data_IF_204220779170
#
_entry.id   IF_204220779170
#
_cell.length_a   1.000
_cell.length_b   1.000
_cell.length_c   1.000
_cell.angle_alpha   90.00
_cell.angle_beta   90.00
_cell.angle_gamma   90.00
#
_symmetry.space_group_name_H-M   'P 1'
#
loop_
_entity.id
_entity.type
_entity.pdbx_description
1 polymer ?
#
# COMPACT_ATOMS: atom_id res chain seq x y z
N UNK A 1 -7.90 -19.58 17.83
CA UNK A 1 -8.22 -20.97 18.26
C UNK A 1 -9.95 -20.11 17.50
N UNK A 2 -10.69 -20.91 16.61
CA UNK A 2 -11.39 -20.63 15.65
C UNK A 2 -12.71 -21.03 16.85
N UNK A 3 -14.03 -20.33 16.47
CA UNK A 3 -15.29 -20.53 16.87
C UNK A 3 -15.59 -22.35 16.91
N UNK A 4 -15.81 -22.98 17.73
CA UNK A 4 -16.29 -24.76 17.38
C UNK A 4 -17.41 -24.72 16.46
N UNK A 5 -18.26 -23.61 15.95
CA UNK A 5 -19.43 -24.01 14.91
C UNK A 5 -19.48 -23.34 13.62
N UNK A 6 -18.17 -23.02 13.11
CA UNK A 6 -17.30 -22.69 11.62
C UNK A 6 -17.42 -23.63 10.77
N UNK A 7 -18.00 -23.69 9.50
CA UNK A 7 -17.86 -24.70 8.51
C UNK A 7 -17.31 -24.37 8.00
N UNK A 8 -16.17 -22.81 8.20
CA UNK A 8 -15.12 -23.22 6.80
C UNK A 8 -13.99 -21.76 7.60
N UNK A 9 -13.35 -21.75 7.65
CA UNK A 9 -11.87 -21.79 8.11
C UNK A 9 -11.09 -20.67 7.22
N UNK A 10 -11.12 -19.09 7.02
CA UNK A 10 -9.98 -18.49 6.53
C UNK A 10 -8.80 -17.96 7.44
N UNK A 11 -7.91 -18.19 6.72
CA UNK A 11 -6.59 -17.60 7.37
C UNK A 11 -5.88 -16.67 6.38
N UNK A 12 -5.66 -15.18 6.36
CA UNK A 12 -5.19 -14.09 5.86
C UNK A 12 -4.24 -13.94 6.60
N UNK A 13 -2.64 -14.10 5.51
CA UNK A 13 -1.89 -12.66 6.14
C UNK A 13 -0.69 -12.47 5.27
N UNK A 14 -0.21 -11.02 6.32
CA UNK A 14 0.59 -10.19 5.20
C UNK A 14 1.74 -10.05 5.47
N UNK A 15 2.54 -11.13 5.71
CA UNK A 15 4.11 -11.26 6.42
C UNK A 15 5.02 -9.92 6.29
N UNK A 16 5.46 -8.88 7.03
CA UNK A 16 6.36 -7.90 6.26
C UNK A 16 6.86 -8.42 5.54
N UNK A 17 7.37 -7.58 4.17
CA UNK A 17 8.29 -7.55 3.18
C UNK A 17 9.66 -6.81 3.29
N UNK A 18 9.36 -5.96 4.16
CA UNK A 18 10.63 -5.05 4.53
C UNK A 18 12.29 -5.40 4.20
N UNK A 19 12.75 -6.50 3.79
CA UNK A 19 13.99 -6.85 3.29
C UNK A 19 13.99 -6.97 1.76
N UNK A 20 12.80 -7.30 1.47
CA UNK A 20 12.90 -7.36 -0.15
C UNK A 20 12.12 -6.52 -0.90
N UNK A 21 12.25 -5.10 0.01
CA UNK A 21 11.75 -4.08 -0.83
C UNK A 21 12.42 -3.07 -1.50
N UNK A 22 12.35 -2.88 -2.62
CA UNK A 22 13.47 -1.62 -3.84
C UNK A 22 14.15 -0.56 -2.73
N UNK A 23 13.56 -0.10 -1.58
CA UNK A 23 14.41 1.23 -0.93
C UNK A 23 15.09 0.41 0.62
N UNK A 24 15.27 -0.97 0.63
CA UNK A 24 16.22 -1.69 1.64
C UNK A 24 17.10 -2.35 1.37
N UNK A 25 17.90 -2.27 -0.10
CA UNK A 25 19.55 -2.46 -0.23
C UNK A 25 20.07 -2.20 0.53
N UNK A 26 19.88 -0.98 0.91
CA UNK A 26 20.77 -0.13 2.01
C UNK A 26 21.24 -0.64 3.34
N UNK A 27 20.13 -1.62 3.98
CA UNK A 27 20.09 -2.16 5.39
C UNK A 27 20.20 -3.78 5.48
N UNK A 28 20.63 -4.34 4.57
CA UNK A 28 19.81 -6.18 4.55
C UNK A 28 20.88 -6.86 5.55
N UNK A 29 21.71 -5.91 5.97
CA UNK A 29 22.54 -6.99 6.94
C UNK A 29 22.58 -6.14 8.84
N UNK A 30 21.42 -5.71 8.69
CA UNK A 30 21.19 -5.18 10.05
C UNK A 30 20.35 -6.78 10.82
N UNK A 31 20.99 -7.00 11.91
CA UNK A 31 20.30 -8.22 12.75
C UNK A 31 18.29 -8.53 12.70
N UNK A 32 18.24 -6.88 12.74
CA UNK A 32 16.30 -6.81 12.69
C UNK A 32 15.76 -7.05 11.44
N UNK A 33 16.47 -7.00 10.32
CA UNK A 33 16.07 -7.59 8.86
C UNK A 33 16.16 -8.96 8.62
N UNK A 34 17.23 -9.85 9.03
CA UNK A 34 17.31 -11.07 9.81
C UNK A 34 16.19 -11.51 9.96
N UNK A 35 15.93 -11.39 11.07
CA UNK A 35 14.88 -11.79 11.98
C UNK A 35 13.10 -11.66 11.18
N UNK A 36 13.26 -10.60 10.12
CA UNK A 36 12.52 -10.52 9.55
C UNK A 36 12.12 -11.42 7.66
N UNK A 37 13.44 -11.97 7.40
CA UNK A 37 13.05 -12.63 6.46
C UNK A 37 12.53 -14.22 6.86
N UNK A 38 12.42 -14.41 7.94
CA UNK A 38 11.95 -16.05 8.42
C UNK A 38 10.09 -15.53 8.62
N UNK A 39 9.54 -14.00 8.25
CA UNK A 39 8.23 -14.27 8.63
C UNK A 39 7.05 -15.30 7.89
N UNK A 40 7.69 -15.29 6.64
CA UNK A 40 6.42 -16.20 5.67
C UNK A 40 6.53 -17.87 6.21
N UNK A 41 7.84 -17.99 6.44
CA UNK A 41 8.31 -19.21 7.10
C UNK A 41 7.08 -19.67 8.40
N UNK A 42 7.39 -18.46 9.47
CA UNK A 42 5.92 -18.55 10.43
C UNK A 42 4.85 -18.56 10.35
N UNK A 43 4.41 -17.52 9.28
CA UNK A 43 2.60 -18.01 8.28
C UNK A 43 2.35 -19.21 8.17
N UNK A 44 3.61 -20.26 7.55
CA UNK A 44 3.69 -21.24 6.92
C UNK A 44 3.40 -22.43 7.92
N UNK A 45 4.10 -22.66 9.37
CA UNK A 45 4.39 -22.83 10.31
C UNK A 45 2.54 -22.44 11.31
N UNK A 46 1.95 -21.58 10.98
CA UNK A 46 0.58 -21.13 11.87
C UNK A 46 -0.22 -21.63 10.58
N UNK A 47 -0.40 -21.81 9.29
CA UNK A 47 -1.21 -22.73 8.48
C UNK A 47 -1.05 -24.17 9.07
N UNK A 48 -0.22 -24.66 9.32
CA UNK A 48 0.12 -26.42 9.84
C UNK A 48 -0.52 -26.63 11.10
N UNK A 49 -0.42 -25.47 12.03
CA UNK A 49 -1.07 -25.68 13.26
C UNK A 49 -2.65 -25.30 13.00
N UNK A 50 -3.42 -24.79 12.77
CA UNK A 50 -4.36 -23.98 12.32
C UNK A 50 -5.41 -24.82 11.27
N UNK A 51 -4.61 -25.49 10.49
CA UNK A 51 -5.26 -25.89 8.94
C UNK A 51 -6.29 -25.37 8.78
N UNK A 52 -6.11 -23.97 8.16
CA UNK A 52 -7.93 -23.45 7.66
C UNK A 52 -7.80 -24.48 6.62
N UNK A 53 -9.21 -23.63 5.93
CA UNK A 53 -9.65 -24.45 4.50
C UNK A 53 -9.14 -24.02 3.55
N UNK A 54 -9.46 -22.16 3.66
CA UNK A 54 -8.16 -21.33 2.62
C UNK A 54 -7.46 -20.67 3.64
N UNK A 55 -6.43 -20.53 2.27
CA UNK A 55 -5.50 -18.81 2.86
C UNK A 55 -5.66 -18.18 1.70
N UNK A 56 -5.03 -16.89 1.93
CA UNK A 56 -4.79 -15.75 1.52
C UNK A 56 -3.31 -15.01 2.02
N UNK A 57 -2.08 -14.74 1.18
CA UNK A 57 -1.08 -13.80 1.41
C UNK A 57 -1.47 -12.80 0.66
N UNK A 58 -1.22 -11.60 0.99
CA UNK A 58 -0.33 -10.37 0.45
C UNK A 58 0.93 -10.08 0.48
N UNK A 59 1.76 -9.85 -0.86
CA UNK A 59 3.22 -9.51 -0.34
C UNK A 59 3.13 -8.69 -1.55
N UNK A 60 4.92 -8.27 -1.54
CA UNK A 60 5.50 -7.20 -2.82
C UNK A 60 5.22 -7.90 -4.06
N UNK A 61 5.78 -7.64 -5.24
CA UNK A 61 6.02 -8.44 -6.74
C UNK A 61 7.37 -9.05 -6.04
N UNK A 62 8.57 -8.31 -5.76
CA UNK A 62 9.39 -9.32 -5.44
C UNK A 62 9.60 -10.70 -4.86
N UNK A 63 8.58 -11.13 -4.09
CA UNK A 63 8.50 -12.18 -3.17
C UNK A 63 8.53 -13.29 -3.91
N UNK A 64 8.06 -13.24 -5.10
CA UNK A 64 7.75 -14.35 -5.87
C UNK A 64 8.89 -15.15 -6.57
N UNK A 65 9.88 -14.46 -6.71
CA UNK A 65 11.10 -15.13 -6.65
C UNK A 65 12.05 -15.43 -5.64
N UNK A 66 11.55 -15.45 -4.42
CA UNK A 66 12.59 -15.32 -2.94
C UNK A 66 12.12 -17.09 -2.67
N UNK A 67 13.39 -17.52 -2.34
CA UNK A 67 13.31 -19.15 -2.30
C UNK A 67 12.46 -19.54 -0.69
N UNK A 68 12.11 -18.27 -0.23
CA UNK A 68 11.53 -18.30 1.11
C UNK A 68 9.66 -18.22 0.58
N UNK A 69 9.44 -17.78 -0.48
CA UNK A 69 8.05 -18.12 -1.41
C UNK A 69 8.32 -19.56 -1.63
N UNK A 70 8.82 -20.20 -2.43
CA UNK A 70 8.85 -21.30 -2.90
C UNK A 70 8.76 -22.41 -1.54
N UNK A 71 9.28 -22.05 -0.73
CA UNK A 71 9.53 -22.96 0.51
C UNK A 71 7.63 -22.62 1.32
N UNK A 72 7.42 -21.89 1.16
CA UNK A 72 6.03 -21.55 1.62
C UNK A 72 4.74 -21.89 0.84
N UNK A 73 4.78 -22.37 -0.70
CA UNK A 73 4.04 -22.46 -1.57
C UNK A 73 4.56 -24.39 -1.51
N UNK A 74 5.59 -25.21 -0.96
CA UNK A 74 6.10 -26.27 -0.74
C UNK A 74 4.83 -26.86 0.41
N UNK A 75 5.06 -25.55 1.66
CA UNK A 75 4.27 -26.15 2.56
C UNK A 75 2.70 -26.04 2.39
N UNK A 76 1.74 -25.08 1.27
CA UNK A 76 0.72 -25.57 1.40
C UNK A 76 0.39 -26.77 0.64
N UNK A 77 1.06 -26.85 -0.44
CA UNK A 77 1.03 -28.23 -1.75
C UNK A 77 1.05 -29.61 -0.53
N UNK A 78 1.96 -29.50 0.09
CA UNK A 78 2.15 -31.04 1.33
C UNK A 78 1.06 -30.78 2.36
N UNK A 79 0.42 -29.74 2.51
CA UNK A 79 -0.83 -29.43 3.27
C UNK A 79 -2.00 -29.78 2.45
N UNK A 80 -2.35 -30.31 1.05
CA UNK A 80 -3.56 -30.60 -0.12
C UNK A 80 -4.29 -29.26 0.07
N UNK A 81 -3.41 -28.08 0.21
CA UNK A 81 -3.92 -26.93 -1.04
C UNK A 81 -3.52 -27.16 -2.37
N UNK A 82 -4.56 -26.47 -3.12
CA UNK A 82 -4.31 -25.89 -4.50
C UNK A 82 -3.86 -24.75 -4.58
N UNK A 83 -2.54 -24.52 -4.49
CA UNK A 83 -2.18 -22.84 -4.86
C UNK A 83 -2.15 -22.04 -6.19
N UNK A 84 -2.59 -20.87 -6.10
CA UNK A 84 -2.59 -19.98 -7.12
C UNK A 84 -2.24 -18.29 -6.96
N UNK A 85 -1.34 -17.84 -7.25
CA UNK A 85 -0.86 -16.69 -7.51
C UNK A 85 -0.19 -15.86 -8.70
N UNK A 86 -0.67 -14.38 -8.57
CA UNK A 86 -0.69 -13.53 -9.74
C UNK A 86 0.38 -12.16 -8.91
N UNK A 87 0.87 -11.38 -9.84
CA UNK A 87 1.17 -10.19 -9.41
C UNK A 87 -0.02 -9.43 -10.05
N UNK A 88 -0.44 -8.56 -9.07
CA UNK A 88 -1.87 -7.96 -9.75
C UNK A 88 -1.44 -6.12 -9.85
N UNK A 89 -1.91 -5.41 -10.58
CA UNK A 89 -1.81 -3.89 -10.75
C UNK A 89 -3.24 -3.08 -9.79
N UNK A 90 -3.20 -2.74 -8.72
CA UNK A 90 -4.42 -2.21 -8.11
C UNK A 90 -5.13 -1.63 -9.13
N UNK A 91 -4.67 -0.82 -9.54
CA UNK A 91 -5.89 0.12 -10.50
C UNK A 91 -6.69 -0.57 -11.49
N UNK A 92 -6.23 -2.03 -11.67
CA UNK A 92 -7.45 -2.57 -12.33
C UNK A 92 -7.94 -2.89 -11.76
N UNK A 93 -8.55 -3.02 -10.37
CA UNK A 93 -9.65 -2.94 -9.25
C UNK A 93 -9.84 -2.08 -9.13
N UNK A 94 -9.82 -0.76 -9.29
CA UNK A 94 -10.39 0.33 -9.21
C UNK A 94 -9.77 0.71 -7.52
N UNK A 95 -8.49 0.66 -7.51
CA UNK A 95 -7.66 1.55 -6.64
C UNK A 95 -7.08 2.72 -6.94
N UNK A 96 -6.95 3.98 -6.67
CA UNK A 96 -6.35 5.39 -7.35
C UNK A 96 -4.56 5.52 -7.40
N UNK A 97 -4.31 4.55 -7.34
CA UNK A 97 -2.79 3.95 -7.07
C UNK A 97 -2.17 3.33 -7.66
N UNK A 98 -0.68 3.60 -8.50
CA UNK A 98 0.47 2.91 -9.26
C UNK A 98 0.80 1.65 -8.27
N UNK A 99 0.07 0.61 -7.95
CA UNK A 99 0.70 -0.31 -6.83
C UNK A 99 0.75 -1.43 -7.36
N UNK A 100 1.54 -2.28 -7.58
CA UNK A 100 1.76 -3.88 -7.83
C UNK A 100 1.69 -4.68 -6.49
N UNK A 101 1.04 -5.88 -6.46
CA UNK A 101 1.05 -6.89 -5.53
C UNK A 101 1.32 -8.22 -5.95
N UNK A 102 1.75 -8.60 -4.87
CA UNK A 102 1.94 -10.46 -5.21
C UNK A 102 0.85 -11.13 -4.57
N UNK A 103 -0.79 -11.34 -4.91
CA UNK A 103 -1.72 -12.08 -3.84
C UNK A 103 -1.73 -13.73 -4.81
N UNK A 104 -1.67 -14.18 -3.54
CA UNK A 104 -1.71 -15.67 -3.48
C UNK A 104 -3.27 -16.12 -2.62
N UNK A 105 -3.62 -17.09 -3.42
CA UNK A 105 -4.85 -17.79 -3.02
C UNK A 105 -4.45 -19.26 -3.00
N UNK A 106 -5.20 -20.45 -1.39
CA UNK A 106 -4.64 -21.66 -1.77
C UNK A 106 -6.07 -21.97 -0.95
N UNK A 107 -6.71 -23.11 -1.41
CA UNK A 107 -7.77 -23.65 -1.17
C UNK A 107 -7.70 -25.11 -0.84
N UNK A 108 -8.23 -26.49 0.05
CA UNK A 108 -8.75 -27.47 0.26
C UNK A 108 -9.25 -28.12 -0.58
N UNK A 109 -10.46 -27.25 -0.86
CA UNK A 109 -11.75 -27.73 -1.75
C UNK A 109 -11.48 -28.17 -3.12
N UNK A 110 -10.01 -27.19 -3.66
CA UNK A 110 -9.87 -27.20 -5.54
C UNK A 110 -9.14 -25.90 -5.94
N UNK A 111 -9.45 -25.62 -6.84
CA UNK A 111 -8.78 -24.74 -7.74
C UNK A 111 -9.07 -23.52 -7.43
N UNK A 112 -8.59 -22.25 -7.05
CA UNK A 112 -8.80 -21.13 -6.38
C UNK A 112 -8.68 -19.86 -6.95
N UNK A 113 -9.14 -19.30 -7.91
CA UNK A 113 -8.62 -17.72 -8.59
C UNK A 113 -9.14 -16.66 -8.48
N UNK A 114 -8.23 -15.50 -8.28
CA UNK A 114 -8.78 -14.47 -8.14
C UNK A 114 -9.53 -13.76 -9.64
N UNK A 115 -10.32 -13.24 -8.90
CA UNK A 115 -11.80 -12.54 -9.97
C UNK A 115 -10.76 -11.81 -10.99
N UNK A 116 -11.23 -11.55 -12.47
CA UNK A 116 -11.26 -10.81 -13.41
C UNK A 116 -10.44 -9.29 -13.13
N UNK A 117 -10.14 -8.06 -13.75
CA UNK A 117 -9.65 -6.66 -13.56
C UNK A 117 -11.22 -6.24 -13.75
N UNK A 118 -11.51 -5.03 -13.30
CA UNK A 118 -13.08 -4.39 -13.36
C UNK A 118 -12.31 -3.65 -14.08
N UNK A 119 -11.35 -2.50 -14.44
CA UNK A 119 -10.76 -1.75 -14.65
C UNK A 119 -9.97 -1.83 -15.79
N UNK A 120 -9.73 -0.67 -16.78
CA UNK A 120 -8.29 -0.75 -17.48
C UNK A 120 -7.71 0.60 -17.71
N UNK A 121 -6.85 0.87 -18.88
CA UNK A 121 -5.73 1.92 -18.33
C UNK A 121 -7.03 2.96 -18.87
N UNK A 122 -7.98 3.15 -19.57
CA UNK A 122 -8.98 4.42 -20.05
C UNK A 122 -9.85 4.82 -19.16
N UNK A 123 -9.70 3.88 -18.37
CA UNK A 123 -10.80 3.86 -16.85
C UNK A 123 -10.41 3.98 -15.49
N UNK A 124 -9.34 3.79 -15.24
CA UNK A 124 -8.58 4.03 -14.01
C UNK A 124 -8.98 5.14 -12.79
N UNK A 125 -9.68 4.87 -11.86
CA UNK A 125 -9.57 6.17 -10.68
C UNK A 125 -9.11 6.64 -10.55
N UNK A 126 -8.88 8.36 -10.83
CA UNK A 126 -8.18 9.29 -11.27
C UNK A 126 -7.63 10.19 -9.58
N UNK A 127 -6.59 10.36 -9.39
CA UNK A 127 -6.97 11.48 -8.17
C UNK A 127 -7.40 12.27 -7.93
N UNK A 128 -8.13 13.05 -9.21
CA UNK A 128 -9.22 13.94 -9.16
C UNK A 128 -10.46 13.67 -8.51
N UNK A 129 -10.73 12.17 -9.30
CA UNK A 129 -11.77 11.39 -8.94
C UNK A 129 -12.11 10.72 -7.34
N UNK A 130 -11.05 10.92 -6.79
CA UNK A 130 -10.79 10.44 -5.05
C UNK A 130 -10.78 11.43 -4.23
N UNK A 131 -9.68 12.66 -4.38
CA UNK A 131 -9.51 13.67 -3.76
C UNK A 131 -9.99 15.35 -3.85
N UNK A 132 -10.73 15.13 -5.52
CA UNK A 132 -10.51 16.54 -5.95
C UNK A 132 -11.81 17.30 -5.30
N UNK A 133 -12.72 16.41 -3.97
CA UNK A 133 -13.87 17.49 -3.98
C UNK A 133 -13.25 18.18 -1.94
N UNK A 134 -12.35 17.11 -2.05
CA UNK A 134 -11.69 17.58 -0.34
C UNK A 134 -11.91 19.20 -0.16
N UNK A 135 -11.39 19.93 1.41
CA UNK A 135 -11.27 21.41 1.16
C UNK A 135 -9.69 21.44 1.29
N UNK A 136 -9.70 22.66 1.03
CA UNK A 136 -8.25 23.12 0.48
C UNK A 136 -7.49 23.34 2.29
N UNK A 137 -6.30 23.10 2.30
CA UNK A 137 -5.34 23.11 3.52
C UNK A 137 -4.24 23.60 3.07
N UNK A 138 -3.45 24.27 4.32
CA UNK A 138 -1.78 24.51 4.21
C UNK A 138 -1.40 23.70 4.76
N UNK A 139 -0.04 23.98 4.42
CA UNK A 139 1.07 22.74 4.61
C UNK A 139 0.89 23.28 6.38
N UNK A 140 0.72 22.03 7.29
CA UNK A 140 1.04 21.85 8.87
C UNK A 140 -0.64 22.51 9.37
N UNK A 141 -1.49 22.88 8.17
CA UNK A 141 -3.05 22.78 8.85
C UNK A 141 -3.50 21.58 9.09
N UNK A 142 -4.74 21.55 9.63
CA UNK A 142 -5.76 20.75 10.34
C UNK A 142 -7.07 21.14 9.50
N UNK A 143 -8.00 20.37 9.06
CA UNK A 143 -9.52 20.96 8.54
C UNK A 143 -10.49 20.45 9.52
N UNK A 144 -10.70 21.40 10.26
CA UNK A 144 -11.99 21.82 11.38
C UNK A 144 -12.77 19.99 11.39
N UNK A 145 -13.37 19.97 10.83
CA UNK A 145 -15.19 18.88 10.62
C UNK A 145 -14.03 17.55 10.24
N UNK A 146 -12.73 17.40 9.67
CA UNK A 146 -12.64 16.10 9.68
C UNK A 146 -10.67 16.09 10.22
N UNK A 147 -10.03 15.92 11.08
CA UNK A 147 -9.11 16.09 11.94
C UNK A 147 -7.63 14.99 11.26
N UNK A 148 -8.67 14.27 10.79
CA UNK A 148 -7.71 13.10 9.43
C UNK A 148 -7.19 14.46 8.38
N UNK A 149 -8.43 15.04 8.04
CA UNK A 149 -7.38 16.12 6.84
C UNK A 149 -6.32 16.48 7.43
N UNK A 150 -5.38 16.55 7.61
CA UNK A 150 -4.18 17.21 8.54
C UNK A 150 -2.88 16.88 7.38
N UNK A 151 -2.14 18.16 7.24
CA UNK A 151 -1.10 17.70 6.29
C UNK A 151 0.70 17.78 7.20
N UNK A 152 1.53 17.29 6.99
CA UNK A 152 2.53 18.53 7.85
C UNK A 152 3.34 19.95 7.46
N UNK A 153 3.97 20.38 8.13
CA UNK A 153 4.68 21.54 8.05
C UNK A 153 5.47 21.54 7.20
N UNK A 154 5.66 22.36 6.21
CA UNK A 154 6.95 22.41 5.36
C UNK A 154 7.78 23.55 6.22
N UNK A 155 9.53 23.04 6.29
CA UNK A 155 10.40 24.11 5.96
C UNK A 155 10.34 25.47 5.33
N UNK A 156 10.90 26.85 5.33
CA UNK A 156 10.75 27.80 4.27
C UNK A 156 11.63 27.06 3.10
N UNK A 157 12.07 26.40 2.78
CA UNK A 157 13.06 25.77 2.12
C UNK A 157 12.23 24.97 1.32
N UNK A 158 11.74 23.99 1.59
CA UNK A 158 10.75 22.96 1.07
C UNK A 158 9.94 23.53 0.43
N UNK A 159 8.81 24.95 1.43
CA UNK A 159 7.79 25.65 0.64
C UNK A 159 8.59 26.03 -0.77
N UNK A 160 9.54 26.79 -0.75
CA UNK A 160 10.43 27.15 -1.99
C UNK A 160 10.18 26.08 -3.06
N UNK A 161 10.76 24.72 -2.70
CA UNK A 161 10.80 23.73 -4.05
C UNK A 161 9.71 23.43 -4.11
N UNK A 162 8.31 23.24 -2.94
CA UNK A 162 7.04 22.52 -3.87
C UNK A 162 6.67 23.74 -4.58
N UNK A 163 6.99 24.76 -4.82
CA UNK A 163 6.22 25.95 -5.27
C UNK A 163 6.91 26.01 -7.15
N UNK A 164 8.00 25.67 -7.21
CA UNK A 164 8.77 25.31 -8.00
C UNK A 164 8.34 24.37 -9.21
N UNK A 165 7.90 22.77 -7.73
CA UNK A 165 7.73 22.09 -8.47
C UNK A 165 6.40 21.76 -9.30
N UNK A 166 6.44 21.20 -10.34
CA UNK A 166 5.11 21.15 -11.61
C UNK A 166 4.36 19.82 -11.28
N UNK A 167 3.34 19.88 -11.39
CA UNK A 167 2.44 18.21 -11.67
C UNK A 167 3.00 17.39 -12.94
N UNK A 168 3.47 16.14 -12.32
CA UNK A 168 4.25 15.27 -12.90
C UNK A 168 5.79 15.49 -13.21
N UNK A 169 6.18 16.91 -12.55
CA UNK A 169 7.60 17.24 -13.23
C UNK A 169 8.65 16.58 -11.75
N UNK A 170 9.62 17.00 -11.86
CA UNK A 170 10.20 16.72 -10.40
C UNK A 170 11.39 18.09 -10.00
N UNK A 171 12.13 17.70 -9.48
CA UNK A 171 13.46 18.49 -8.71
C UNK A 171 13.92 19.01 -10.04
N UNK A 172 14.32 18.68 -11.14
CA UNK A 172 15.33 19.25 -12.20
C UNK A 172 14.54 20.17 -12.95
N UNK A 173 13.04 20.48 -12.75
CA UNK A 173 12.50 22.05 -12.77
C UNK A 173 12.72 23.10 -11.97
N UNK A 174 13.66 22.72 -10.41
CA UNK A 174 14.00 23.75 -9.71
C UNK A 174 15.15 25.06 -10.85
N UNK A 175 15.52 26.04 -9.61
CA UNK A 175 16.52 26.65 -9.64
C UNK A 175 17.57 25.91 -8.80
N UNK A 176 18.81 26.57 -9.29
CA UNK A 176 20.23 25.76 -8.51
C UNK A 176 20.16 25.62 -7.28
N UNK A 177 20.25 27.03 -7.16
CA UNK A 177 20.26 27.15 -5.18
C UNK A 177 19.33 26.73 -4.65
N UNK A 178 18.15 25.75 -5.45
CA UNK A 178 16.88 24.97 -4.70
C UNK A 178 17.38 23.33 -4.35
N UNK A 179 18.30 23.07 -5.46
CA UNK A 179 19.04 21.73 -5.39
C UNK A 179 19.45 20.87 -4.36
N UNK A 180 19.67 20.23 -3.47
CA UNK A 180 20.27 19.22 -2.57
C UNK A 180 21.70 18.55 -3.32
N UNK A 181 22.48 19.06 -2.49
CA UNK A 181 23.88 18.49 -2.51
C UNK A 181 23.74 16.85 -3.35
N UNK A 182 22.61 15.72 -2.65
CA UNK A 182 23.30 15.00 -3.39
C UNK A 182 22.20 14.59 -4.85
N UNK A 183 21.56 15.85 -5.51
CA UNK A 183 21.11 15.44 -6.86
C UNK A 183 22.24 16.40 -7.57
N UNK A 184 23.25 16.53 -7.25
CA UNK A 184 24.28 17.46 -7.89
C UNK A 184 25.26 16.13 -8.26
N UNK A 185 25.39 15.15 -7.60
CA UNK A 185 25.85 14.14 -7.69
C UNK A 185 25.11 12.86 -8.90
N UNK A 186 26.05 12.27 -9.98
CA UNK A 186 25.49 11.18 -10.62
C UNK A 186 24.69 10.28 -10.06
N UNK A 187 24.69 9.70 -8.80
CA UNK A 187 23.88 8.65 -8.00
C UNK A 187 22.43 9.21 -7.73
N UNK A 188 22.29 10.50 -7.58
CA UNK A 188 21.23 11.35 -6.87
C UNK A 188 20.38 11.84 -8.16
N UNK A 189 20.84 11.33 -9.40
CA UNK A 189 20.07 11.75 -11.05
C UNK A 189 18.90 10.53 -10.85
N UNK A 190 19.23 9.51 -10.58
CA UNK A 190 18.56 8.66 -10.51
C UNK A 190 16.60 8.62 -9.98
N UNK A 191 16.98 9.71 -8.49
CA UNK A 191 16.03 9.72 -7.63
C UNK A 191 15.00 10.98 -8.36
N UNK A 192 14.46 10.30 -9.63
CA UNK A 192 13.32 11.33 -10.16
C UNK A 192 12.10 11.39 -9.51
N UNK A 193 11.30 11.04 -8.72
CA UNK A 193 9.76 11.33 -8.53
C UNK A 193 10.08 11.65 -6.77
N UNK A 194 11.20 12.17 -6.53
CA UNK A 194 11.04 12.81 -5.15
C UNK A 194 10.70 14.53 -5.18
N UNK A 195 10.13 14.87 -4.07
CA UNK A 195 9.87 16.35 -4.26
C UNK A 195 8.60 16.38 -5.10
N UNK A 196 7.78 15.55 -6.37
CA UNK A 196 7.41 15.84 -7.25
C UNK A 196 5.86 16.07 -6.73
N UNK A 197 4.90 16.70 -7.52
CA UNK A 197 3.57 16.98 -7.52
C UNK A 197 3.03 15.65 -8.21
N UNK A 198 1.95 15.45 -7.65
CA UNK A 198 0.99 14.65 -8.57
C UNK A 198 0.32 15.07 -9.51
N UNK A 199 -0.33 14.17 -10.06
CA UNK A 199 -0.71 14.51 -11.50
C UNK A 199 -2.94 14.20 -11.08
N UNK A 200 -3.56 15.01 -11.84
CA UNK A 200 -5.50 15.19 -10.74
C UNK A 200 -5.59 13.96 -11.89
N UNK A 201 -5.18 13.93 -13.03
CA UNK A 201 -5.98 12.92 -13.95
C UNK A 201 -5.43 11.38 -14.35
N UNK A 202 -4.50 11.25 -13.09
CA UNK A 202 -3.85 10.01 -13.25
C UNK A 202 -3.99 9.45 -11.97
N UNK A 203 -3.91 7.66 -11.46
CA UNK A 203 -3.62 7.24 -10.67
C UNK A 203 -2.57 7.75 -9.76
N UNK A 204 -2.62 8.16 -8.04
CA UNK A 204 -1.73 8.43 -7.54
C UNK A 204 -0.04 7.38 -7.78
N UNK A 205 1.18 7.79 -6.74
CA UNK A 205 2.02 6.87 -6.79
C UNK A 205 1.77 6.03 -5.77
N UNK A 206 2.17 4.53 -5.72
CA UNK A 206 2.26 3.71 -4.22
C UNK A 206 2.09 4.29 -2.88
N UNK A 207 1.43 4.89 -2.43
CA UNK A 207 0.81 5.15 -1.06
C UNK A 207 1.89 4.49 -0.07
N UNK A 208 3.00 5.08 0.42
CA UNK A 208 4.03 4.62 1.51
C UNK A 208 3.85 4.84 3.12
N UNK A 209 4.44 4.76 3.71
CA UNK A 209 4.28 5.13 5.16
C UNK A 209 5.05 6.30 5.64
N UNK A 210 5.28 6.75 4.29
CA UNK A 210 6.44 8.13 4.36
C UNK A 210 5.36 9.45 3.09
N UNK A 211 4.30 8.89 3.19
CA UNK A 211 3.57 10.06 2.08
C UNK A 211 3.18 11.15 2.52
N UNK A 212 2.86 11.52 3.97
CA UNK A 212 2.93 13.10 4.13
C UNK A 212 4.65 13.44 4.32
N UNK A 213 5.44 13.36 3.74
CA UNK A 213 6.52 14.01 3.25
C UNK A 213 7.18 14.25 2.14
N UNK A 214 6.91 15.70 1.15
CA UNK A 214 7.61 15.29 0.11
C UNK A 214 8.68 15.13 -0.42
N UNK A 215 10.38 15.06 0.60
CA UNK A 215 11.07 14.15 0.26
C UNK A 215 10.80 12.67 0.20
N UNK A 216 9.70 12.00 0.59
CA UNK A 216 9.95 10.84 -0.02
C UNK A 216 9.51 9.85 -1.13
N UNK A 217 9.02 10.75 -2.07
CA UNK A 217 8.32 10.63 -3.23
C UNK A 217 7.35 11.57 -3.85
N UNK A 218 7.14 11.21 -4.47
CA UNK A 218 5.69 12.03 -5.50
C UNK A 218 4.37 12.04 -4.29
N UNK A 219 4.77 13.41 -3.67
CA UNK A 219 4.06 13.47 -2.43
C UNK A 219 3.52 14.69 -2.24
N UNK A 220 3.83 15.44 -3.08
CA UNK A 220 3.30 16.55 -3.15
C UNK A 220 1.54 16.78 -4.21
N UNK A 221 1.14 17.46 -3.48
CA UNK A 221 -1.00 17.82 -3.61
C UNK A 221 -0.80 18.38 -5.11
N UNK A 222 -1.38 17.86 -5.94
CA UNK A 222 -1.56 18.80 -7.31
C UNK A 222 -1.00 20.42 -7.98
N UNK A 223 -2.12 21.35 -6.49
CA UNK A 223 -2.42 22.51 -6.66
C UNK A 223 -1.59 23.09 -5.65
N UNK A 224 -1.88 22.72 -4.25
CA UNK A 224 -1.62 23.44 -2.98
C UNK A 224 0.27 23.01 -2.93
N UNK A 225 0.43 23.74 -1.75
CA UNK A 225 1.63 23.89 -1.47
C UNK A 225 2.34 22.82 -0.61
N UNK A 226 1.79 21.40 -0.18
CA UNK A 226 1.88 20.91 0.33
C UNK A 226 2.03 19.13 0.06
N UNK A 227 2.29 18.39 1.08
CA UNK A 227 2.37 17.05 0.69
C UNK A 227 0.73 16.80 1.08
N UNK A 228 0.38 15.83 0.40
CA UNK A 228 -0.70 14.87 0.86
C UNK A 228 -0.94 14.78 2.45
N UNK A 229 -2.46 14.85 2.66
CA UNK A 229 -2.78 15.02 3.89
C UNK A 229 -3.21 13.22 4.46
N UNK A 230 -3.77 13.41 5.53
CA UNK A 230 -3.72 11.83 5.91
C UNK A 230 -4.86 11.16 5.58
N UNK A 231 -5.95 12.23 5.67
CA UNK A 231 -7.39 11.73 4.50
C UNK A 231 -7.04 11.32 3.54
N UNK A 232 -6.86 12.14 2.46
CA UNK A 232 -6.04 11.62 1.14
C UNK A 232 -5.55 11.01 0.86
N UNK A 233 -4.29 9.90 1.63
CA UNK A 233 -3.80 8.95 1.78
C UNK A 233 -4.97 7.98 2.00
N UNK A 234 -4.87 7.73 3.13
CA UNK A 234 -6.33 7.24 3.62
C UNK A 234 -7.71 6.52 1.97
N UNK A 235 -8.18 7.70 1.73
CA UNK A 235 -8.66 7.46 0.79
C UNK A 235 -8.27 7.20 -0.76
N UNK A 236 -6.99 7.18 -0.89
CA UNK A 236 -5.97 6.86 -2.21
C UNK A 236 -5.73 5.45 -1.54
N UNK A 237 -5.39 5.19 -0.45
CA UNK A 237 -5.78 3.16 -0.31
C UNK A 237 -7.33 2.73 0.05
N UNK A 238 -8.33 3.61 -0.56
CA UNK A 238 -9.40 2.95 -0.53
C UNK A 238 -10.14 2.82 0.94
N UNK A 239 -9.55 3.70 1.58
CA UNK A 239 -10.08 3.95 2.87
C UNK A 239 -11.29 4.07 3.05
N UNK A 240 -12.41 3.80 3.96
CA UNK A 240 -14.04 4.44 3.61
C UNK A 240 -13.91 5.64 4.65
N UNK A 241 -14.50 7.13 3.94
CA UNK A 241 -14.11 8.28 4.85
C UNK A 241 -14.72 8.01 6.28
N UNK A 242 -15.40 7.45 6.82
CA UNK A 242 -15.62 7.10 8.15
C UNK A 242 -14.44 6.33 9.26
N UNK A 243 -13.58 5.67 8.18
CA UNK A 243 -12.66 4.89 8.79
C UNK A 243 -11.88 5.72 9.90
N UNK A 244 -11.67 4.91 11.31
CA UNK A 244 -11.09 5.24 12.15
C UNK A 244 -9.89 5.23 12.76
N UNK A 245 -8.67 5.82 12.35
CA UNK A 245 -7.18 4.87 12.55
C UNK A 245 -6.98 5.07 14.20
N UNK A 246 -7.67 6.00 14.72
CA UNK A 246 -7.20 6.44 16.05
C UNK A 246 -8.28 6.46 16.89
N UNK A 247 -8.16 6.04 18.10
CA UNK A 247 -9.64 6.40 19.35
C UNK A 247 -10.00 8.00 19.48
N UNK A 248 -11.30 8.04 19.00
CA UNK A 248 -11.89 9.47 18.79
C UNK A 248 -11.75 10.36 20.23
N UNK A 249 -11.68 9.58 21.53
CA UNK A 249 -11.50 9.75 22.74
C UNK A 249 -9.92 10.48 22.73
N UNK A 250 -9.01 10.18 21.87
CA UNK A 250 -7.59 10.66 21.78
C UNK A 250 -7.35 12.22 20.93
N UNK A 251 -8.47 12.54 20.81
CA UNK A 251 -9.27 13.42 20.14
C UNK A 251 -7.56 13.67 18.84
N UNK A 252 -7.13 15.03 18.70
CA UNK A 252 -5.92 15.58 17.68
C UNK A 252 -4.57 14.99 18.15
N UNK A 253 -4.14 14.73 19.43
CA UNK A 253 -3.03 13.93 19.78
C UNK A 253 -2.70 13.04 19.50
N UNK A 254 -2.54 12.61 17.99
CA UNK A 254 -1.81 11.32 17.68
C UNK A 254 -0.81 11.89 16.56
N UNK A 255 0.53 11.06 16.47
CA UNK A 255 1.44 12.12 15.65
C UNK A 255 0.85 11.37 14.19
N UNK A 256 1.24 12.45 13.38
CA UNK A 256 1.06 12.40 11.56
C UNK A 256 1.75 10.87 11.30
N UNK A 257 3.04 10.19 11.89
CA UNK A 257 3.95 9.32 11.22
C UNK A 257 3.12 7.89 11.71
N UNK A 258 2.09 7.76 12.87
CA UNK A 258 1.88 6.69 13.43
C UNK A 258 0.14 6.34 12.48
N UNK A 259 -0.11 7.14 11.67
CA UNK A 259 -1.63 7.05 11.28
C UNK A 259 -0.81 6.92 9.55
N UNK A 260 -0.12 7.36 9.81
CA UNK A 260 0.79 7.12 8.20
C UNK A 260 1.24 5.70 7.75
N UNK A 261 1.74 5.36 9.25
CA UNK A 261 2.81 4.07 9.30
C UNK A 261 1.29 3.07 8.76
N UNK A 262 -0.30 2.81 9.51
CA UNK A 262 -0.99 2.20 9.50
C UNK A 262 -1.92 2.02 7.88
N UNK A 263 -2.00 3.80 7.52
CA UNK A 263 -2.45 4.18 6.01
C UNK A 263 -1.43 3.25 5.06
N UNK A 264 0.10 3.27 5.10
CA UNK A 264 0.98 2.88 4.60
C UNK A 264 1.17 1.26 4.04
N UNK A 265 1.11 0.73 5.08
CA UNK A 265 1.10 -0.39 5.51
C UNK A 265 -0.02 -1.54 4.90
N UNK A 266 -0.97 -0.56 4.96
CA UNK A 266 -2.44 -1.48 4.88
C UNK A 266 -2.70 -1.76 3.40
N UNK A 267 -3.10 -3.41 3.51
CA UNK A 267 -3.79 -3.55 1.93
C UNK A 267 -5.09 -2.88 1.61
N UNK A 268 -4.78 -1.87 0.63
CA UNK A 268 -6.04 -1.57 0.33
C UNK A 268 -7.42 -2.02 0.32
N UNK A 269 -7.99 -1.58 1.04
CA UNK A 269 -9.88 -2.42 1.49
C UNK A 269 -10.11 -2.72 0.20
N UNK A 270 -10.30 -1.81 -1.06
CA UNK A 270 -10.87 -2.47 -2.35
C UNK A 270 -10.54 -4.01 -3.10
N UNK A 271 -9.03 -3.92 -2.75
CA UNK A 271 -8.15 -5.15 -2.80
C UNK A 271 -8.66 -6.10 -2.10
N UNK A 272 -8.69 -5.86 -0.86
CA UNK A 272 -9.58 -7.02 0.32
C UNK A 272 -10.36 -7.38 -0.11
N UNK A 273 -11.23 -6.48 -0.39
CA UNK A 273 -12.74 -6.75 -1.02
C UNK A 273 -12.78 -7.76 -2.23
N UNK A 274 -12.16 -7.25 -3.31
CA UNK A 274 -11.79 -8.68 -4.47
C UNK A 274 -11.42 -9.80 -3.85
N UNK A 275 -10.70 -10.20 -2.96
CA UNK A 275 -9.75 -11.13 -2.62
C UNK A 275 -10.58 -12.27 -1.48
N UNK A 276 -11.98 -10.94 -0.81
CA UNK A 276 -13.34 -12.07 -0.33
C UNK A 276 -14.10 -12.45 -1.31
N UNK A 277 -14.95 -11.57 -2.18
CA UNK A 277 -15.63 -11.73 -3.73
C UNK A 277 -14.59 -13.23 -3.93
N UNK A 278 -13.58 -13.39 -4.08
CA UNK A 278 -12.81 -14.25 -5.08
C UNK A 278 -13.32 -15.76 -4.10
N UNK A 279 -13.19 -15.31 -2.67
CA UNK A 279 -13.20 -16.77 -1.42
C UNK A 279 -14.63 -17.00 -2.00
N UNK A 280 -15.61 -16.04 -1.94
CA UNK A 280 -17.13 -16.62 -1.88
C UNK A 280 -17.56 -17.04 -3.28
N UNK A 281 -16.96 -16.22 -4.02
CA UNK A 281 -17.04 -16.97 -6.07
C UNK A 281 -16.47 -18.52 -5.65
N UNK A 282 -15.51 -19.14 -5.03
CA UNK A 282 -15.10 -20.31 -5.21
C UNK A 282 -15.72 -21.11 -4.35
N UNK A 283 -16.72 -20.79 -3.49
CA UNK A 283 -17.17 -21.42 -2.60
C UNK A 283 -18.35 -21.77 -3.24
N UNK A 284 -19.17 -20.63 -3.35
CA UNK A 284 -20.43 -21.09 -4.63
C UNK A 284 -20.62 -21.76 -5.26
N UNK A 285 -19.14 -22.00 -6.20
CA UNK A 285 -19.12 -22.71 -7.55
C UNK A 285 -19.07 -24.59 -6.91
N UNK A 286 -18.52 -24.64 -5.39
CA UNK A 286 -18.72 -26.14 -5.45
C UNK A 286 -19.70 -26.36 -4.37
N UNK A 287 -20.83 -25.11 -4.20
CA UNK A 287 -22.16 -25.74 -3.40
C UNK A 287 -22.91 -26.46 -4.77
N UNK A 288 -22.74 -25.82 -6.26
CA UNK A 288 -23.60 -26.30 -7.60
C UNK A 288 -23.54 -27.93 -7.89
N UNK A 289 -21.93 -28.44 -7.39
CA UNK A 289 -21.87 -29.82 -7.43
C UNK A 289 -21.97 -30.79 -6.43
#
# INVERSE_FOLDING_TARGET
MYPKDTDIRVLIGCAPCQPFSSYSHKYQNNENTLKKKDLLDYFGKQIELVKPDIVSMENVPQMQSREVFHRFQDILEKNGYKVTYKVVYAPDYGVPQKRKRLLLLASKFGDISLLGPEFSPDNYPTLRDTIGNLPEIRAGETYVQDPLHRSRNLSALNLKRIRQSKPGGTWRDWDKDLLLEAYKKESGKSFGSVYGRLEWDKPANTITTQFPGIGNGRFGHPEQDRALSLREGALLQTFPLNYEFVDPKQGRNYPISQVALQIGNAVPPKLGEIIGKSIINHLEELDEF
#
